data_IF_724385363780
#
_entry.id   IF_724385363780
#
_cell.length_a   1.000
_cell.length_b   1.000
_cell.length_c   1.000
_cell.angle_alpha   90.00
_cell.angle_beta   90.00
_cell.angle_gamma   90.00
#
_symmetry.space_group_name_H-M   'P 1'
#
loop_
_entity.id
_entity.type
_entity.pdbx_description
1 polymer ?
#
# COMPACT_ATOMS: atom_id res chain seq x y z
N UNK A 1 -1.65 13.73 -16.73
CA UNK A 1 -3.32 13.45 -16.14
C UNK A 1 -3.81 12.34 -16.51
N UNK A 2 -4.82 11.98 -15.46
CA UNK A 2 -5.79 10.72 -15.54
C UNK A 2 -6.28 10.59 -16.75
N UNK A 3 -6.29 9.27 -17.14
CA UNK A 3 -7.10 8.75 -18.60
C UNK A 3 -8.12 8.62 -18.11
N UNK A 4 -9.53 9.51 -18.37
CA UNK A 4 -10.96 9.33 -17.73
C UNK A 4 -11.76 7.88 -18.50
N UNK A 5 -11.31 7.21 -19.72
CA UNK A 5 -11.99 6.60 -20.29
C UNK A 5 -11.85 4.91 -20.36
N UNK A 6 -11.41 4.80 -18.97
CA UNK A 6 -10.88 3.58 -18.50
C UNK A 6 -11.92 2.85 -17.18
N UNK A 7 -12.65 2.02 -17.63
CA UNK A 7 -13.39 0.93 -16.85
C UNK A 7 -13.10 1.46 -15.17
N UNK A 8 -14.13 1.17 -13.97
CA UNK A 8 -13.51 1.66 -13.32
C UNK A 8 -13.07 0.70 -12.07
N UNK A 9 -13.00 -1.06 -12.73
CA UNK A 9 -11.77 -1.89 -11.74
C UNK A 9 -10.16 -0.81 -12.95
N UNK A 10 -10.45 -0.73 -13.84
CA UNK A 10 -8.62 -0.14 -14.46
C UNK A 10 -8.21 0.78 -13.89
N UNK A 11 -9.27 2.11 -13.53
CA UNK A 11 -9.00 2.84 -12.34
C UNK A 11 -8.47 2.48 -11.30
N UNK A 12 -9.37 1.81 -10.76
CA UNK A 12 -8.97 1.59 -9.40
C UNK A 12 -7.20 0.39 -9.37
N UNK A 13 -7.02 0.03 -9.95
CA UNK A 13 -6.14 -0.92 -10.50
C UNK A 13 -4.98 0.13 -11.11
N UNK A 14 -4.80 1.05 -11.55
CA UNK A 14 -4.00 2.36 -12.00
C UNK A 14 -3.98 2.99 -10.70
N UNK A 15 -4.70 2.95 -9.78
CA UNK A 15 -4.56 3.70 -8.88
C UNK A 15 -3.48 2.75 -7.72
N UNK A 16 -3.32 2.27 -7.95
CA UNK A 16 -2.14 1.49 -7.02
C UNK A 16 -1.23 0.98 -7.48
N UNK A 17 -0.79 1.04 -8.87
CA UNK A 17 0.41 1.63 -9.41
C UNK A 17 0.54 2.75 -9.05
N UNK A 18 -0.14 3.79 -9.07
CA UNK A 18 0.18 5.33 -9.15
C UNK A 18 0.56 6.08 -7.58
N UNK A 19 -0.26 5.47 -7.04
CA UNK A 19 0.09 5.79 -5.15
C UNK A 19 1.72 6.47 -4.28
N UNK A 20 2.27 5.77 -5.04
CA UNK A 20 3.84 6.36 -4.52
C UNK A 20 4.52 6.59 -5.46
N UNK A 21 3.98 6.53 -7.12
CA UNK A 21 4.97 6.69 -7.97
C UNK A 21 4.56 7.82 -9.11
N UNK A 22 5.45 8.02 -9.99
CA UNK A 22 5.43 9.05 -10.96
C UNK A 22 3.76 8.34 -12.12
N UNK A 23 2.99 9.66 -12.51
CA UNK A 23 2.68 9.22 -13.38
C UNK A 23 2.91 8.41 -14.81
N UNK A 24 4.30 8.51 -14.77
CA UNK A 24 4.97 8.17 -16.22
C UNK A 24 5.47 6.90 -15.56
N UNK A 25 5.85 6.26 -14.56
CA UNK A 25 6.03 5.13 -13.93
C UNK A 25 4.59 3.87 -13.85
N UNK A 26 4.08 4.86 -13.36
CA UNK A 26 2.24 4.09 -13.41
C UNK A 26 1.73 3.70 -14.53
N UNK A 27 2.03 4.33 -15.59
CA UNK A 27 1.65 4.15 -16.82
C UNK A 27 2.35 3.29 -17.93
N UNK A 28 3.73 3.30 -17.68
CA UNK A 28 4.19 2.32 -18.46
C UNK A 28 4.21 0.76 -17.08
N UNK A 29 4.31 0.68 -16.21
CA UNK A 29 3.87 -0.53 -15.74
C UNK A 29 1.89 -1.32 -15.82
N UNK A 30 1.44 -0.07 -15.68
CA UNK A 30 -0.22 -0.59 -16.08
C UNK A 30 0.22 -0.97 -17.70
N UNK A 31 0.62 -0.09 -18.53
CA UNK A 31 0.58 -1.08 -19.95
C UNK A 31 1.46 -2.20 -19.96
N UNK A 32 2.24 -2.32 -19.45
CA UNK A 32 3.40 -3.40 -19.15
C UNK A 32 2.23 -4.84 -18.35
N UNK A 33 1.25 -4.65 -17.03
CA UNK A 33 0.49 -5.49 -17.46
C UNK A 33 -0.61 -6.07 -17.82
N UNK A 34 -1.18 -4.95 -18.76
CA UNK A 34 -2.20 -5.27 -19.96
C UNK A 34 -1.37 -6.04 -20.88
N UNK A 35 0.03 -6.13 -21.48
CA UNK A 35 0.53 -6.32 -22.60
C UNK A 35 0.87 -7.84 -22.28
N UNK A 36 1.43 -7.92 -20.79
CA UNK A 36 1.56 -9.36 -20.78
C UNK A 36 0.65 -10.42 -19.90
N UNK A 37 -0.10 -9.66 -19.61
CA UNK A 37 -1.44 -10.96 -18.96
C UNK A 37 -2.44 -10.79 -19.91
N UNK A 38 -3.42 -11.80 -20.34
CA UNK A 38 -4.28 -11.42 -21.30
C UNK A 38 -5.82 -11.32 -20.62
N UNK A 39 -5.99 -11.44 -19.18
CA UNK A 39 -6.82 -10.80 -18.42
C UNK A 39 -6.35 -10.68 -17.07
N UNK A 40 -7.33 -10.12 -16.15
CA UNK A 40 -7.37 -9.54 -14.83
C UNK A 40 -7.33 -10.88 -13.66
N UNK A 41 -8.06 -12.09 -14.73
CA UNK A 41 -7.67 -13.43 -13.52
C UNK A 41 -6.26 -14.13 -13.87
N UNK A 42 -5.40 -13.63 -14.75
CA UNK A 42 -4.27 -14.28 -14.93
C UNK A 42 -3.12 -13.45 -14.09
N UNK A 43 -3.48 -12.30 -13.91
CA UNK A 43 -2.61 -11.35 -12.96
C UNK A 43 -3.50 -11.95 -11.52
N UNK A 44 -4.32 -12.25 -10.96
CA UNK A 44 -4.85 -12.51 -9.90
C UNK A 44 -3.83 -14.07 -9.07
N UNK A 45 -4.28 -14.76 -10.46
CA UNK A 45 -3.16 -16.30 -10.00
C UNK A 45 -1.62 -16.14 -9.98
N UNK A 46 -1.15 -14.99 -10.67
CA UNK A 46 0.42 -14.55 -10.52
C UNK A 46 0.70 -14.50 -9.09
N UNK A 47 2.07 -14.30 -9.19
CA UNK A 47 3.02 -14.55 -7.86
C UNK A 47 3.04 -13.13 -7.18
N UNK A 48 3.16 -12.45 -5.96
CA UNK A 48 3.46 -10.93 -5.80
C UNK A 48 4.77 -11.10 -6.44
N UNK A 49 5.70 -11.87 -6.17
CA UNK A 49 6.99 -12.11 -6.21
C UNK A 49 7.59 -11.87 -8.41
N UNK A 50 6.49 -12.07 -8.82
CA UNK A 50 6.30 -12.01 -10.28
C UNK A 50 6.22 -10.85 -10.57
N UNK A 51 4.60 -10.12 -10.00
CA UNK A 51 4.11 -8.59 -10.22
C UNK A 51 5.18 -7.90 -9.45
N UNK A 52 6.22 -7.98 -8.54
CA UNK A 52 7.13 -6.97 -7.88
C UNK A 52 7.93 -6.88 -9.50
N UNK A 53 8.86 -7.89 -9.84
CA UNK A 53 9.57 -8.01 -11.31
C UNK A 53 9.07 -7.29 -12.37
N UNK A 54 7.53 -7.24 -12.93
CA UNK A 54 7.35 -6.73 -13.31
C UNK A 54 6.81 -4.92 -13.22
N UNK A 55 6.96 -5.08 -12.36
CA UNK A 55 6.36 -3.33 -11.46
C UNK A 55 7.46 -2.64 -10.93
N UNK A 56 8.76 -3.59 -11.97
CA UNK A 56 10.21 -2.74 -11.18
C UNK A 56 10.42 -1.30 -11.45
N UNK A 57 9.62 -0.67 -12.05
CA UNK A 57 9.98 1.18 -12.43
C UNK A 57 8.78 1.79 -11.45
N UNK A 58 8.26 1.32 -10.43
CA UNK A 58 7.51 1.95 -9.23
C UNK A 58 8.92 2.41 -8.56
N UNK A 59 8.06 3.01 -8.04
CA UNK A 59 9.10 3.53 -6.64
C UNK A 59 8.20 2.22 -5.39
N UNK A 60 7.76 1.50 -5.42
CA UNK A 60 7.19 0.49 -4.10
C UNK A 60 6.93 -0.67 -5.09
N UNK A 61 7.43 -1.44 -5.56
CA UNK A 61 6.97 -2.57 -6.72
C UNK A 61 5.94 -3.52 -5.55
N UNK A 62 6.98 -3.49 -4.67
CA UNK A 62 6.20 -4.70 -3.89
C UNK A 62 5.03 -4.70 -3.49
N UNK A 63 4.40 -3.21 -2.96
CA UNK A 63 3.13 -2.46 -2.22
C UNK A 63 2.60 -2.54 -3.20
N UNK A 64 2.99 -2.34 -4.28
CA UNK A 64 1.93 -1.95 -5.57
C UNK A 64 1.40 -3.54 -6.21
N UNK A 65 2.67 -4.64 -5.77
CA UNK A 65 2.33 -6.01 -6.51
C UNK A 65 1.14 -6.40 -5.01
N UNK A 66 1.20 -6.00 -4.16
CA UNK A 66 0.42 -6.55 -2.82
C UNK A 66 -0.89 -6.07 -3.18
N UNK A 67 -1.04 -4.37 -3.35
CA UNK A 67 -2.63 -3.93 -3.85
C UNK A 67 -3.06 -4.43 -4.80
N UNK A 68 -2.29 -5.00 -6.04
CA UNK A 68 -2.82 -5.28 -6.71
C UNK A 68 -4.08 -6.44 -6.73
N UNK A 69 -2.80 -7.41 -6.50
CA UNK A 69 -3.35 -8.78 -5.73
C UNK A 69 -4.22 -8.92 -5.07
N UNK A 70 -4.30 -8.47 -3.91
CA UNK A 70 -5.19 -8.70 -2.61
C UNK A 70 -6.47 -7.67 -3.60
N UNK A 71 -6.43 -6.61 -3.97
CA UNK A 71 -7.39 -6.46 -4.13
C UNK A 71 -8.49 -6.69 -5.77
N UNK A 72 -7.15 -8.05 -6.54
CA UNK A 72 -8.24 -8.49 -7.45
C UNK A 72 -8.96 -9.51 -6.95
N UNK A 73 -8.12 -10.31 -5.89
CA UNK A 73 -8.40 -11.44 -5.17
C UNK A 73 -9.85 -10.99 -4.22
N UNK A 74 -9.99 -10.03 -3.96
CA UNK A 74 -11.59 -9.55 -3.13
C UNK A 74 -12.42 -8.98 -4.17
N UNK A 75 -12.24 -8.80 -5.25
CA UNK A 75 -13.19 -8.64 -6.38
C UNK A 75 -13.46 -9.30 -6.53
N UNK A 76 -12.86 -10.41 -7.08
CA UNK A 76 -13.32 -12.15 -7.58
C UNK A 76 -14.24 -13.05 -6.47
N UNK A 77 -13.82 -13.16 -5.06
CA UNK A 77 -14.67 -13.18 -3.53
C UNK A 77 -15.62 -12.31 -3.73
N UNK A 78 -16.38 -11.88 -4.27
CA UNK A 78 -17.37 -10.80 -3.71
C UNK A 78 -18.44 -10.86 -5.03
N UNK A 79 -17.86 -10.50 -6.15
CA UNK A 79 -18.56 -10.37 -7.47
C UNK A 79 -18.38 -11.47 -8.50
N UNK A 80 -17.66 -12.42 -8.32
CA UNK A 80 -16.90 -13.55 -9.18
C UNK A 80 -17.05 -12.69 -10.91
N UNK A 81 -16.52 -11.75 -10.96
CA UNK A 81 -16.57 -10.87 -12.45
C UNK A 81 -15.25 -9.90 -11.82
N UNK A 82 -14.37 -9.34 -13.10
CA UNK A 82 -13.60 -8.38 -12.98
C UNK A 82 -14.22 -7.41 -13.51
N UNK A 83 -15.48 -6.42 -12.80
CA UNK A 83 -16.18 -5.66 -13.52
C UNK A 83 -16.86 -4.90 -12.70
N UNK A 84 -16.89 -3.47 -12.64
CA UNK A 84 -17.26 -2.92 -11.18
C UNK A 84 -17.93 -1.36 -12.24
N UNK A 85 -18.34 -1.96 -13.20
CA UNK A 85 -19.48 -1.10 -14.14
C UNK A 85 -21.25 -0.50 -12.84
N UNK A 86 -21.34 -1.65 -12.06
CA UNK A 86 -22.46 -1.56 -11.34
C UNK A 86 -22.32 -0.42 -10.41
N UNK A 87 -21.30 0.26 -9.93
CA UNK A 87 -20.83 0.89 -8.87
C UNK A 87 -21.09 2.50 -9.45
N UNK A 88 -20.99 2.51 -11.04
CA UNK A 88 -21.49 3.49 -11.53
C UNK A 88 -22.76 4.04 -11.42
N UNK A 89 -23.48 3.26 -11.73
CA UNK A 89 -25.31 2.82 -11.96
C UNK A 89 -25.62 3.27 -10.29
N UNK A 90 -24.81 2.93 -9.37
CA UNK A 90 -25.37 2.98 -8.06
C UNK A 90 -25.59 4.81 -7.31
N UNK A 91 -26.32 4.90 -5.96
CA UNK A 91 -25.88 5.98 -5.39
C UNK A 91 -24.17 6.20 -4.66
N UNK A 92 -23.71 6.96 -5.22
CA UNK A 92 -22.26 7.56 -4.46
C UNK A 92 -21.98 6.71 -3.15
N UNK A 93 -22.61 6.76 -2.23
CA UNK A 93 -22.30 6.93 -1.07
C UNK A 93 -22.75 5.35 -0.76
N UNK A 94 -23.26 4.25 -1.54
CA UNK A 94 -23.36 2.82 -1.59
C UNK A 94 -21.53 2.68 -2.30
N UNK A 95 -21.42 3.04 -3.36
CA UNK A 95 -20.52 2.35 -4.18
C UNK A 95 -19.15 2.93 -3.11
N UNK A 96 -19.03 3.98 -2.47
CA UNK A 96 -17.97 3.99 -1.45
C UNK A 96 -18.04 3.50 -0.50
N UNK A 97 -19.25 2.82 0.52
CA UNK A 97 -19.04 1.84 1.38
C UNK A 97 -19.13 1.02 0.69
N UNK A 98 -19.12 0.24 -0.31
CA UNK A 98 -18.94 -1.05 -1.25
C UNK A 98 -17.22 -1.06 -1.45
N UNK A 99 -16.82 0.06 -1.83
CA UNK A 99 -15.52 0.02 -2.09
C UNK A 99 -14.49 0.35 -0.73
N UNK A 100 -14.89 0.63 0.36
CA UNK A 100 -14.19 0.37 1.69
C UNK A 100 -14.31 -0.75 2.31
N UNK A 101 -15.51 -2.11 1.70
CA UNK A 101 -15.53 -3.01 2.61
C UNK A 101 -14.32 -4.30 2.20
N UNK A 102 -13.75 -3.61 0.33
CA UNK A 102 -12.81 -4.45 -0.11
C UNK A 102 -11.84 -3.92 0.42
N UNK A 103 -11.04 -5.14 1.14
CA UNK A 103 -9.71 -5.59 1.48
C UNK A 103 -8.64 -5.48 0.12
N UNK A 104 -8.00 -4.76 0.47
CA UNK A 104 -6.60 -4.51 -0.33
C UNK A 104 -6.33 -3.31 -1.04
N UNK A 105 -7.53 -2.72 -1.21
CA UNK A 105 -6.96 -0.92 -1.88
C UNK A 105 -7.14 -0.12 -0.28
N UNK A 106 -6.21 0.44 -0.91
CA UNK A 106 -5.57 1.98 0.23
C UNK A 106 -7.05 2.92 0.22
N UNK A 107 -6.98 4.15 0.76
CA UNK A 107 -8.03 5.05 0.84
C UNK A 107 -7.23 5.94 -0.37
N UNK A 108 -6.18 6.09 -1.17
CA UNK A 108 -5.64 7.09 -2.17
C UNK A 108 -6.32 6.25 -2.89
N UNK A 109 -6.01 5.00 -3.50
CA UNK A 109 -6.81 4.05 -4.23
C UNK A 109 -8.32 4.35 -4.48
N UNK A 110 -9.28 4.28 -3.47
CA UNK A 110 -10.74 4.16 -3.20
C UNK A 110 -10.91 6.15 -3.90
N UNK A 111 -10.42 7.26 -3.24
CA UNK A 111 -10.56 8.19 -3.57
C UNK A 111 -10.47 8.39 -4.80
N UNK A 112 -9.10 7.73 -5.56
CA UNK A 112 -8.76 8.09 -7.09
C UNK A 112 -9.85 7.56 -8.01
N UNK A 113 -10.73 6.50 -7.21
CA UNK A 113 -11.81 5.75 -8.23
C UNK A 113 -12.76 6.58 -7.90
N UNK A 114 -13.17 7.26 -7.12
CA UNK A 114 -14.53 8.18 -6.40
C UNK A 114 -14.53 9.22 -7.19
N UNK A 115 -12.90 9.91 -7.85
CA UNK A 115 -12.84 10.71 -8.29
C UNK A 115 -12.34 10.89 -9.56
N UNK A 116 -11.81 9.95 -10.22
CA UNK A 116 -12.12 9.70 -11.85
C UNK A 116 -12.95 8.51 -12.74
N UNK A 117 -12.97 7.86 -11.38
CA UNK A 117 -13.82 6.88 -11.97
C UNK A 117 -15.26 6.66 -12.00
N UNK A 118 -16.18 7.43 -10.64
CA UNK A 118 -16.88 7.35 -10.36
C UNK A 118 -17.34 9.63 -10.30
N UNK A 119 -16.16 10.03 -11.26
CA UNK A 119 -16.60 11.43 -11.39
C UNK A 119 -17.20 12.44 -10.28
N UNK A 120 -16.83 11.97 -9.21
CA UNK A 120 -17.46 12.38 -7.89
C UNK A 120 -16.38 13.26 -7.26
N UNK A 121 -16.39 14.41 -6.46
CA UNK A 121 -15.70 15.35 -5.82
C UNK A 121 -15.25 14.68 -4.43
N UNK A 122 -13.48 14.19 -5.46
CA UNK A 122 -12.87 13.49 -4.05
C UNK A 122 -11.67 13.79 -4.27
N UNK A 123 -10.18 13.98 -3.09
CA UNK A 123 -8.92 14.01 -3.29
C UNK A 123 -8.19 13.15 -2.74
N UNK A 124 -7.78 12.51 -3.63
CA UNK A 124 -6.70 11.42 -2.98
C UNK A 124 -5.42 12.02 -2.52
N UNK A 125 -5.04 11.69 -1.07
CA UNK A 125 -4.01 11.80 -0.94
C UNK A 125 -2.91 10.42 -0.28
N UNK A 126 -1.85 10.78 -1.20
CA UNK A 126 -1.04 9.43 -0.82
C UNK A 126 -0.16 9.38 0.66
N UNK A 127 0.34 8.16 1.52
CA UNK A 127 1.26 8.65 2.23
C UNK A 127 2.00 9.86 2.62
N UNK A 128 2.85 10.13 1.56
CA UNK A 128 4.00 11.04 1.60
C UNK A 128 3.34 12.41 1.21
N UNK A 129 1.72 12.62 0.35
CA UNK A 129 1.43 13.55 0.33
C UNK A 129 0.84 14.20 2.10
N UNK A 130 0.91 13.47 3.02
CA UNK A 130 -0.04 13.89 4.38
C UNK A 130 1.57 14.24 4.79
N UNK A 131 2.31 13.74 4.40
CA UNK A 131 3.83 13.93 5.86
C UNK A 131 4.14 15.02 4.92
N UNK A 132 4.20 16.02 3.54
CA UNK A 132 4.45 17.20 3.13
C UNK A 132 3.08 18.27 3.71
N UNK A 133 2.10 17.65 4.03
CA UNK A 133 1.09 18.59 4.65
C UNK A 133 1.19 18.55 6.05
N UNK A 134 1.81 17.88 6.76
CA UNK A 134 2.30 18.01 8.25
C UNK A 134 3.16 19.05 7.96
N UNK A 135 4.33 19.06 7.18
CA UNK A 135 5.03 19.96 7.17
C UNK A 135 5.00 21.37 7.24
N UNK A 136 3.96 21.24 5.92
CA UNK A 136 2.96 22.72 6.44
C UNK A 136 1.78 22.92 7.01
N UNK A 137 2.21 22.51 8.26
CA UNK A 137 0.74 22.72 9.15
C UNK A 137 -0.63 22.39 8.93
N UNK A 138 -0.98 22.72 7.32
CA UNK A 138 -2.23 22.54 7.31
C UNK A 138 -2.92 20.24 7.31
N UNK A 139 -2.13 19.89 7.74
CA UNK A 139 -2.21 18.24 8.31
C UNK A 139 -1.65 18.04 9.50
N UNK A 140 -2.53 16.85 10.22
CA UNK A 140 -1.85 16.44 11.72
C UNK A 140 -1.51 15.00 11.28
N UNK A 141 -0.71 14.70 12.42
CA UNK A 141 -0.71 12.68 12.49
C UNK A 141 -1.95 12.43 12.92
N UNK A 142 -2.98 12.69 13.70
CA UNK A 142 -4.14 12.42 13.54
C UNK A 142 -4.64 12.43 12.42
N UNK A 143 -4.64 13.51 11.38
CA UNK A 143 -5.26 13.44 9.92
C UNK A 143 -4.77 12.11 9.00
N UNK A 144 -3.30 11.85 8.93
CA UNK A 144 -2.47 11.00 8.72
C UNK A 144 -2.98 9.13 8.89
N UNK A 145 -3.57 9.46 10.18
CA UNK A 145 -3.90 8.09 10.75
C UNK A 145 -4.95 7.89 10.52
N UNK A 146 -5.97 8.73 10.31
CA UNK A 146 -7.42 9.04 9.55
C UNK A 146 -7.87 9.11 8.28
N UNK A 147 -6.60 8.75 7.58
CA UNK A 147 -6.82 9.40 5.99
C UNK A 147 -7.42 10.04 5.52
N UNK A 148 -7.54 11.29 6.38
CA UNK A 148 -8.58 12.26 5.52
C UNK A 148 -8.35 13.30 6.68
N UNK A 149 -8.49 14.68 5.68
CA UNK A 149 -8.34 15.81 5.94
C UNK A 149 -9.69 16.95 6.26
N UNK A 150 -10.47 16.73 7.34
CA UNK A 150 -11.42 17.34 7.59
C UNK A 150 -11.76 18.64 6.81
N UNK A 151 -12.84 19.11 5.86
CA UNK A 151 -13.02 20.24 5.04
C UNK A 151 -12.04 20.66 3.83
N UNK A 152 -11.34 19.60 3.90
CA UNK A 152 -10.32 19.43 2.36
C UNK A 152 -11.12 19.73 1.16
N UNK A 153 -12.13 18.83 0.87
CA UNK A 153 -12.69 18.63 -0.27
C UNK A 153 -14.09 19.95 -0.26
N UNK A 154 -14.15 20.43 0.86
CA UNK A 154 -14.98 21.66 1.09
C UNK A 154 -14.14 22.90 0.27
N UNK A 155 -12.82 23.29 0.82
CA UNK A 155 -12.02 24.28 0.50
C UNK A 155 -12.27 24.15 -1.10
N UNK A 156 -11.71 23.41 -1.35
CA UNK A 156 -11.21 22.97 -2.91
C UNK A 156 -12.41 22.90 -3.54
N UNK A 157 -12.78 23.85 -4.31
CA UNK A 157 -14.23 23.84 -5.73
C UNK A 157 -13.94 22.19 -6.45
N UNK A 158 -15.07 22.24 -6.76
CA UNK A 158 -15.26 20.53 -7.87
C UNK A 158 -14.21 20.68 -9.38
N UNK A 159 -14.44 21.86 -9.47
CA UNK A 159 -13.64 21.59 -11.71
C UNK A 159 -12.24 22.00 -10.93
N UNK A 160 -11.74 22.58 -9.51
CA UNK A 160 -10.33 22.41 -9.26
C UNK A 160 -9.89 20.92 -8.43
N UNK A 161 -10.78 20.14 -8.16
CA UNK A 161 -10.59 18.88 -7.36
C UNK A 161 -9.12 18.27 -7.87
N UNK A 162 -9.37 17.57 -9.08
CA UNK A 162 -8.86 16.57 -10.48
C UNK A 162 -7.47 17.38 -10.19
N UNK A 163 -6.93 18.83 -10.70
CA UNK A 163 -6.08 19.06 -10.95
C UNK A 163 -5.21 19.54 -9.32
N UNK A 164 -5.74 19.66 -8.20
CA UNK A 164 -5.09 19.94 -7.46
C UNK A 164 -4.78 18.39 -6.54
N UNK A 165 -5.32 17.40 -6.66
CA UNK A 165 -5.50 16.11 -6.37
C UNK A 165 -3.79 15.85 -7.06
N UNK A 166 -3.85 15.61 -8.26
CA UNK A 166 -2.33 15.65 -9.51
C UNK A 166 -1.18 16.16 -8.59
N UNK A 167 -1.38 17.73 -8.55
CA UNK A 167 -0.35 18.46 -7.90
C UNK A 167 -0.24 18.05 -6.85
N UNK A 168 -1.06 18.15 -5.71
CA UNK A 168 -0.54 17.32 -4.24
C UNK A 168 0.21 15.98 -4.84
N UNK A 169 -0.75 15.01 -5.22
CA UNK A 169 0.09 13.24 -5.52
C UNK A 169 1.90 13.68 -5.96
N UNK A 170 1.91 14.91 -7.22
CA UNK A 170 3.26 14.94 -7.69
C UNK A 170 4.32 15.60 -6.34
N UNK A 171 3.57 16.50 -5.29
CA UNK A 171 4.44 16.43 -4.22
C UNK A 171 4.82 15.50 -3.68
N UNK A 172 3.79 14.69 -3.23
CA UNK A 172 3.79 13.64 -2.56
C UNK A 172 5.28 12.56 -3.01
N UNK A 173 5.25 12.45 -4.23
CA UNK A 173 5.96 11.45 -4.87
C UNK A 173 7.09 12.08 -4.93
N UNK A 174 7.47 13.31 -5.48
CA UNK A 174 8.57 14.19 -5.16
C UNK A 174 8.97 14.10 -3.25
N UNK A 175 8.40 14.28 -2.66
CA UNK A 175 8.77 14.14 -1.36
C UNK A 175 9.44 12.66 -0.66
N UNK A 176 8.61 11.50 -1.48
CA UNK A 176 9.15 10.28 -0.65
C UNK A 176 10.71 10.09 -1.49
N UNK A 177 10.45 10.20 -3.05
CA UNK A 177 12.05 10.38 -3.45
C UNK A 177 13.26 10.66 -2.97
N UNK A 178 12.98 11.80 -2.57
CA UNK A 178 13.68 13.12 -2.24
C UNK A 178 13.58 13.56 -0.66
N UNK A 179 12.96 13.51 0.05
CA UNK A 179 12.47 14.41 1.29
C UNK A 179 13.17 15.76 1.84
N UNK A 180 14.46 15.30 1.78
CA UNK A 180 15.84 16.69 1.81
C UNK A 180 16.41 17.15 0.77
N UNK A 181 15.98 17.22 -0.55
CA UNK A 181 16.17 17.46 -1.51
C UNK A 181 15.96 19.03 -1.81
N UNK A 182 16.77 19.78 -2.22
CA UNK A 182 16.23 21.21 -2.47
C UNK A 182 15.39 21.83 -3.34
N UNK A 183 14.78 20.74 -3.74
CA UNK A 183 13.71 21.42 -4.62
C UNK A 183 12.59 21.11 -3.99
N UNK A 184 12.15 19.84 -3.28
CA UNK A 184 11.14 19.83 -2.38
C UNK A 184 10.95 20.55 -1.08
N UNK A 185 12.13 21.65 -0.48
CA UNK A 185 12.35 22.24 0.16
C UNK A 185 12.37 23.80 -0.13
N UNK A 186 12.18 24.27 -1.48
CA UNK A 186 12.11 25.18 -2.51
C UNK A 186 10.52 25.70 -1.99
N UNK A 187 9.88 23.90 -2.53
CA UNK A 187 8.28 24.22 -3.18
C UNK A 187 8.15 24.27 -1.53
N UNK A 188 8.08 23.84 -0.56
CA UNK A 188 7.30 23.84 0.64
C UNK A 188 7.78 25.04 1.12
N UNK A 189 8.77 25.76 0.82
CA UNK A 189 9.02 27.22 1.39
C UNK A 189 8.42 28.44 0.86
N UNK A 190 7.83 27.84 -0.47
CA UNK A 190 7.22 28.77 -1.52
C UNK A 190 5.73 28.78 -0.89
N UNK A 191 5.12 27.58 -1.08
CA UNK A 191 3.78 27.80 -0.49
C UNK A 191 4.18 28.58 1.36
N UNK A 192 4.63 27.58 1.92
CA UNK A 192 4.28 28.36 3.29
C UNK A 192 5.86 29.14 3.55
N UNK A 193 6.28 29.94 3.93
CA UNK A 193 7.42 30.27 4.79
C UNK A 193 7.55 29.81 5.92
N UNK A 194 6.38 29.48 6.67
CA UNK A 194 6.62 29.39 8.68
C UNK A 194 6.52 27.92 8.49
N UNK A 195 6.49 26.96 7.53
CA UNK A 195 7.15 25.46 7.63
C UNK A 195 8.49 25.57 7.99
N UNK A 196 9.56 25.61 7.49
CA UNK A 196 10.65 25.98 7.88
C UNK A 196 11.18 25.63 8.87
N UNK A 197 10.52 25.32 9.99
CA UNK A 197 11.32 24.82 11.42
C UNK A 197 10.26 23.21 11.68
N UNK A 198 9.43 22.83 10.36
CA UNK A 198 9.16 21.60 10.46
C UNK A 198 9.78 20.49 9.40
N UNK A 199 10.85 21.17 8.49
CA UNK A 199 11.65 20.78 7.33
C UNK A 199 11.70 19.53 7.67
N UNK A 200 11.67 18.18 7.12
CA UNK A 200 12.62 16.90 7.69
C UNK A 200 14.02 17.46 7.48
N UNK A 201 15.24 16.68 8.55
CA UNK A 201 16.43 16.89 8.67
C UNK A 201 16.68 15.51 8.26
N UNK A 202 17.60 15.94 7.53
CA UNK A 202 18.63 14.69 7.31
C UNK A 202 18.89 14.09 8.86
N UNK A 203 19.26 12.88 8.83
CA UNK A 203 19.74 12.57 10.26
C UNK A 203 21.41 12.23 10.08
N UNK A 204 21.82 13.15 10.84
CA UNK A 204 23.17 13.49 11.10
C UNK A 204 23.63 12.00 11.46
N UNK A 205 24.92 11.58 11.06
CA UNK A 205 25.67 10.33 11.26
C UNK A 205 26.11 9.94 12.53
N UNK A 206 25.66 11.21 14.11
CA UNK A 206 25.72 11.47 15.18
C UNK A 206 24.93 11.05 16.32
N UNK A 207 23.76 10.38 15.82
CA UNK A 207 22.52 9.72 16.90
C UNK A 207 22.63 8.21 16.63
N UNK A 208 23.33 7.41 16.84
CA UNK A 208 23.68 5.79 16.83
C UNK A 208 24.52 6.10 17.77
N UNK A 209 24.37 6.10 18.94
CA UNK A 209 25.36 6.34 19.93
C UNK A 209 24.80 6.54 21.30
N UNK A 210 23.81 6.41 21.50
CA UNK A 210 23.52 6.34 23.68
C UNK A 210 22.38 5.26 23.45
N UNK A 211 22.63 4.21 23.26
CA UNK A 211 22.09 3.03 24.32
C UNK A 211 23.43 2.57 25.29
N UNK A 212 23.39 2.77 26.17
CA UNK A 212 24.56 1.69 27.50
C UNK A 212 23.79 0.25 27.19
N UNK A 213 24.61 -0.36 26.73
CA UNK A 213 24.94 -2.10 27.23
C UNK A 213 25.58 -2.42 27.95
N UNK A 214 24.58 -2.92 29.15
CA UNK A 214 24.92 -3.07 30.25
C UNK A 214 25.68 -4.51 30.25
N UNK A 215 26.68 -3.84 30.81
CA UNK A 215 27.92 -5.34 30.90
C UNK A 215 27.86 -5.86 32.08
N UNK A 216 27.16 -6.89 31.55
CA UNK A 216 27.35 -8.51 32.62
C UNK A 216 28.25 -9.44 32.39
N UNK A 217 29.44 -9.25 32.92
CA UNK A 217 30.99 -10.17 33.48
C UNK A 217 30.35 -11.30 33.46
N UNK A 218 31.00 -12.49 32.46
CA UNK A 218 31.59 -13.61 32.75
C UNK A 218 32.49 -14.17 32.37
N UNK A 219 33.38 -14.40 33.05
CA UNK A 219 34.85 -14.45 32.09
C UNK A 219 35.26 -16.03 32.01
N UNK A 220 36.18 -16.07 30.51
CA UNK A 220 37.02 -17.22 30.53
C UNK A 220 36.94 -19.09 30.52
N UNK A 221 37.10 -19.17 29.88
CA UNK A 221 38.50 -19.41 28.72
C UNK A 221 38.72 -20.83 28.01
N UNK A 222 39.10 -21.10 27.31
CA UNK A 222 40.09 -21.85 26.50
C UNK A 222 39.34 -23.04 25.56
N UNK A 223 39.57 -23.41 24.62
CA UNK A 223 40.25 -24.14 23.61
C UNK A 223 40.12 -25.49 23.56
N UNK A 224 40.02 -25.77 21.87
CA UNK A 224 40.38 -27.06 21.13
C UNK A 224 39.35 -28.21 20.38
N UNK A 225 39.92 -27.79 18.98
CA UNK A 225 40.19 -29.12 18.50
C UNK A 225 39.40 -30.48 18.30
N UNK A 226 38.95 -31.05 17.50
CA UNK A 226 39.17 -32.19 16.67
C UNK A 226 38.65 -33.21 17.14
N UNK A 227 38.12 -34.18 15.64
CA UNK A 227 37.44 -34.85 14.95
C UNK A 227 36.08 -36.12 15.88
N UNK A 228 35.68 -36.34 14.71
CA UNK A 228 35.27 -37.93 14.24
C UNK A 228 33.97 -38.60 14.89
N UNK A 229 33.17 -38.28 13.87
CA UNK A 229 32.60 -39.84 13.77
C UNK A 229 32.06 -40.66 14.34
N UNK A 230 30.81 -41.79 14.64
CA UNK A 230 30.08 -42.68 13.93
C UNK A 230 28.62 -42.87 14.25
N UNK A 231 27.75 -43.11 13.38
CA UNK A 231 27.25 -43.73 12.67
C UNK A 231 25.94 -44.49 14.56
N UNK A 232 25.01 -44.99 13.87
CA UNK A 232 24.05 -45.75 14.01
C UNK A 232 22.90 -45.93 14.94
N UNK A 233 21.71 -45.83 14.63
CA UNK A 233 20.58 -46.50 14.04
C UNK A 233 20.26 -47.47 15.49
N UNK A 234 18.71 -47.53 15.15
CA UNK A 234 17.88 -48.85 15.01
C UNK A 234 16.10 -48.29 15.10
N UNK A 235 15.60 -48.83 14.77
CA UNK A 235 14.09 -48.76 14.74
C UNK A 235 13.22 -50.19 15.27
N UNK A 236 12.24 -49.65 15.88
CA UNK A 236 11.03 -50.84 15.94
C UNK A 236 9.76 -49.86 16.88
N UNK A 237 8.88 -50.09 16.25
CA UNK A 237 7.49 -50.41 15.74
C UNK A 237 6.64 -51.22 16.90
N UNK A 238 6.12 -50.83 17.06
CA UNK A 238 4.60 -51.70 17.57
C UNK A 238 3.27 -50.83 18.06
N UNK A 239 2.38 -50.81 17.45
CA UNK A 239 1.01 -51.48 17.58
C UNK A 239 0.46 -51.40 19.03
N UNK A 240 -0.75 -51.09 18.89
CA UNK A 240 -2.25 -51.61 18.68
C UNK A 240 -3.44 -50.22 19.27
N UNK A 241 -4.02 -49.68 18.57
CA UNK A 241 -5.79 -50.31 18.30
C UNK A 241 -6.51 -50.97 19.25
N UNK A 242 -8.03 -50.35 20.01
CA UNK A 242 -8.96 -50.32 19.16
C UNK A 242 -9.87 -49.78 20.09
N UNK A 243 -11.21 -49.01 19.36
CA UNK A 243 -12.15 -49.09 18.94
C UNK A 243 -13.31 -48.82 20.14
N UNK A 244 -13.87 -47.76 20.37
CA UNK A 244 -15.77 -48.09 19.63
C UNK A 244 -16.50 -48.21 20.75
N UNK A 245 -17.95 -47.78 20.90
CA UNK A 245 -18.47 -47.43 19.97
C UNK A 245 -19.93 -46.87 20.57
N UNK A 246 -20.74 -46.17 20.03
CA UNK A 246 -22.17 -45.71 20.18
C UNK A 246 -23.15 -45.80 21.66
N UNK A 247 -23.89 -45.04 22.06
CA UNK A 247 -24.65 -44.02 21.00
C UNK A 247 -25.79 -43.98 21.64
N UNK A 248 -27.11 -43.03 22.08
CA UNK A 248 -27.90 -42.34 21.20
C UNK A 248 -28.81 -41.33 21.93
N UNK A 249 -29.09 -40.06 21.54
CA UNK A 249 -30.63 -39.96 21.13
C UNK A 249 -31.42 -39.89 22.38
N UNK A 250 -32.57 -38.97 22.36
CA UNK A 250 -33.10 -37.90 21.45
C UNK A 250 -34.11 -37.31 22.42
N UNK A 251 -34.59 -35.67 22.38
CA UNK A 251 -36.02 -34.95 22.35
C UNK A 251 -36.42 -35.46 23.91
N UNK A 252 -36.95 -34.40 24.38
CA UNK A 252 -38.42 -34.00 25.58
C UNK A 252 -38.13 -32.23 25.80
#
# INVERSE_FOLDING_TARGET
MPVKDRPVLEHLLYACCLENSSSSDANSAYTRLQSLYCDWNEVRVTTVSELTEELSMLNDPGEAAVRIKKGLHNIFETIYKFDLEHLTKQKLSQSMSDLKSWRGFTNYGINYVVQNGLESHSIPINGAAFDALIVLGIATEANKKAHKIPGLERTIAKNQGVEFGALLHQLGVDFINNPYGKKVRELLLSVDKKCEPNLPQKPSAKEESDEPVSKKKTATKKKAAKKKTTKKATAKKTTKKAAAKKSTKKKG
#
